data_IF_355252168812
#
_entry.id   IF_355252168812
#
_cell.length_a   1.000
_cell.length_b   1.000
_cell.length_c   1.000
_cell.angle_alpha   90.00
_cell.angle_beta   90.00
_cell.angle_gamma   90.00
#
_symmetry.space_group_name_H-M   'P 1'
#
loop_
_entity.id
_entity.type
_entity.pdbx_description
1 polymer ?
#
# COMPACT_ATOMS: atom_id res chain seq x y z
N UNK A 1 -0.73 22.65 10.68
CA UNK A 1 0.05 21.78 9.49
C UNK A 1 1.06 20.78 9.87
N UNK A 2 1.56 20.65 11.03
CA UNK A 2 1.91 19.11 11.20
C UNK A 2 1.06 18.77 11.83
N UNK A 3 -0.40 18.87 12.47
CA UNK A 3 -0.66 17.77 12.64
C UNK A 3 -1.79 17.15 11.46
N UNK A 4 -1.70 17.85 10.11
CA UNK A 4 -2.16 17.35 9.06
C UNK A 4 -1.20 16.90 7.90
N UNK A 5 -0.32 16.85 8.28
CA UNK A 5 1.32 15.90 7.51
C UNK A 5 1.82 15.03 8.17
N UNK A 6 1.75 14.92 9.86
CA UNK A 6 1.63 13.91 9.75
C UNK A 6 1.13 12.14 9.87
N UNK A 7 -0.01 12.49 10.23
CA UNK A 7 -1.07 11.12 9.12
C UNK A 7 -0.46 10.66 7.61
N UNK A 8 -0.37 11.77 7.63
CA UNK A 8 -0.04 11.29 5.51
C UNK A 8 1.90 10.67 5.24
N UNK A 9 2.52 11.11 5.87
CA UNK A 9 4.00 10.82 6.87
C UNK A 9 4.23 9.24 6.85
N UNK A 10 3.19 8.70 8.11
CA UNK A 10 2.56 7.57 8.40
C UNK A 10 2.35 6.71 7.56
N UNK A 11 1.38 6.91 6.58
CA UNK A 11 0.85 6.52 5.67
C UNK A 11 2.37 6.09 4.11
N UNK A 12 2.29 7.10 3.81
CA UNK A 12 3.99 6.89 3.13
C UNK A 12 4.88 6.31 3.14
N UNK A 13 5.32 6.13 4.82
CA UNK A 13 6.11 5.43 5.39
C UNK A 13 5.69 3.64 5.55
N UNK A 14 4.40 3.09 5.24
CA UNK A 14 3.49 2.47 5.53
C UNK A 14 3.62 1.40 4.14
N UNK A 15 3.16 2.19 3.03
CA UNK A 15 3.36 2.07 1.76
C UNK A 15 4.67 1.21 1.17
N UNK A 16 5.16 2.63 0.95
CA UNK A 16 6.60 2.21 1.22
C UNK A 16 7.32 0.56 1.56
N UNK A 17 7.00 0.79 2.80
CA UNK A 17 7.75 -0.19 3.68
C UNK A 17 6.98 -1.73 3.17
N UNK A 18 5.41 -1.80 2.62
CA UNK A 18 4.66 -2.76 2.50
C UNK A 18 4.83 -3.51 0.99
N UNK A 19 5.24 -2.41 0.33
CA UNK A 19 5.64 -2.76 -0.93
C UNK A 19 7.20 -3.06 -1.28
N UNK A 20 7.96 -2.19 -0.56
CA UNK A 20 9.14 -2.62 -0.49
C UNK A 20 9.42 -4.69 -0.51
N UNK A 21 8.86 -4.67 1.29
CA UNK A 21 9.11 -6.44 1.50
C UNK A 21 8.37 -7.46 0.36
N UNK A 22 6.56 -6.72 0.26
CA UNK A 22 6.48 -8.06 -0.76
C UNK A 22 7.39 -7.91 -2.57
N UNK A 23 7.89 -7.01 -2.94
CA UNK A 23 8.69 -6.97 -4.29
C UNK A 23 10.05 -7.89 -3.57
N UNK A 24 10.98 -7.08 -2.17
CA UNK A 24 12.07 -7.78 -2.30
C UNK A 24 11.79 -9.26 -2.02
N UNK A 25 11.43 -9.76 -1.11
CA UNK A 25 10.96 -11.28 -0.43
C UNK A 25 10.87 -12.58 -1.95
N UNK A 26 9.75 -11.70 -3.09
CA UNK A 26 9.79 -12.65 -3.94
C UNK A 26 11.27 -12.57 -5.48
N UNK A 27 11.55 -11.11 -5.26
CA UNK A 27 13.33 -11.21 -6.01
C UNK A 27 13.84 -11.85 -5.45
N UNK A 28 14.43 -11.55 -4.18
CA UNK A 28 15.21 -12.41 -3.81
C UNK A 28 15.08 -14.08 -3.86
N UNK A 29 13.98 -14.65 -3.67
CA UNK A 29 13.69 -16.11 -3.37
C UNK A 29 13.83 -16.61 -5.20
N UNK A 30 13.66 -15.63 -6.09
CA UNK A 30 14.25 -15.69 -7.55
C UNK A 30 15.26 -16.01 -8.01
N UNK A 31 16.12 -14.79 -7.59
CA UNK A 31 17.51 -15.08 -7.61
C UNK A 31 18.11 -16.04 -7.02
N UNK A 32 17.73 -16.14 -5.67
CA UNK A 32 18.36 -17.37 -5.10
C UNK A 32 17.82 -19.21 -5.75
N UNK A 33 17.03 -18.96 -6.58
CA UNK A 33 16.34 -20.32 -6.95
C UNK A 33 15.28 -20.60 -6.28
N UNK A 34 15.23 -20.63 -4.80
CA UNK A 34 14.32 -21.07 -3.89
C UNK A 34 13.01 -20.76 -4.49
N UNK A 35 12.57 -19.73 -5.56
CA UNK A 35 11.00 -19.56 -6.20
C UNK A 35 10.43 -21.11 -6.32
N UNK A 36 11.21 -21.98 -7.37
CA UNK A 36 10.57 -23.19 -7.45
C UNK A 36 10.04 -24.12 -5.78
N UNK A 37 10.76 -23.82 -4.76
CA UNK A 37 10.22 -24.32 -3.44
C UNK A 37 9.32 -24.08 -3.25
N UNK A 38 8.62 -22.76 -3.48
CA UNK A 38 7.22 -22.36 -3.24
C UNK A 38 6.14 -23.33 -4.06
N UNK A 39 6.43 -24.19 -5.28
CA UNK A 39 5.67 -25.02 -5.67
C UNK A 39 5.88 -26.35 -5.93
N UNK A 40 6.82 -26.74 -4.37
CA UNK A 40 6.94 -28.02 -3.87
C UNK A 40 6.28 -28.74 -3.17
N UNK A 41 5.94 -27.71 -2.28
CA UNK A 41 4.45 -28.23 -1.63
C UNK A 41 3.16 -27.72 -2.01
N UNK A 42 1.96 -28.80 -2.02
CA UNK A 42 0.66 -29.03 -2.47
C UNK A 42 -0.13 -27.57 -2.33
N UNK A 43 0.38 -26.02 -2.41
CA UNK A 43 0.30 -24.81 -1.69
C UNK A 43 -0.75 -24.52 -2.56
N UNK A 44 -2.07 -24.27 -2.16
CA UNK A 44 -3.36 -23.11 -3.21
C UNK A 44 -2.53 -22.22 -3.62
N UNK A 45 -2.98 -21.40 -4.49
CA UNK A 45 -2.67 -19.78 -4.91
C UNK A 45 -2.97 -19.21 -4.45
N UNK A 46 -4.03 -19.45 -3.03
CA UNK A 46 -4.89 -18.90 -2.50
C UNK A 46 -3.92 -18.37 -0.63
N UNK A 47 -2.89 -19.65 -0.67
CA UNK A 47 -2.52 -19.48 0.33
C UNK A 47 -0.98 -18.79 0.40
N UNK A 48 -0.50 -18.78 -0.89
CA UNK A 48 1.03 -18.12 -1.72
C UNK A 48 0.37 -16.80 -1.67
N UNK A 49 -0.79 -16.28 -2.05
CA UNK A 49 -1.19 -14.39 -2.41
C UNK A 49 -1.58 -13.90 -0.65
N UNK A 50 -2.43 -15.08 0.01
CA UNK A 50 -2.83 -14.95 1.39
C UNK A 50 -1.09 -14.39 2.33
N UNK A 51 -0.07 -15.77 2.54
CA UNK A 51 1.29 -15.14 2.95
C UNK A 51 1.66 -14.33 2.52
N UNK A 52 2.16 -14.60 1.36
CA UNK A 52 2.94 -12.79 0.92
C UNK A 52 2.07 -11.19 1.50
N UNK A 53 0.65 -11.59 1.36
CA UNK A 53 0.06 -10.02 1.29
C UNK A 53 0.08 -9.82 2.80
N UNK A 54 -0.23 -11.03 3.92
CA UNK A 54 -0.26 -10.90 5.32
C UNK A 54 0.91 -10.64 6.04
N UNK A 55 2.34 -11.18 5.37
CA UNK A 55 3.67 -10.73 5.47
C UNK A 55 3.96 -9.61 5.25
N UNK A 56 3.36 -8.73 4.05
CA UNK A 56 3.70 -7.68 3.67
C UNK A 56 2.67 -6.27 5.04
N UNK A 57 1.53 -6.93 5.08
CA UNK A 57 0.91 -6.12 5.92
C UNK A 57 1.33 -6.02 7.46
N UNK A 58 1.72 -7.23 7.96
CA UNK A 58 2.06 -7.49 9.14
C UNK A 58 3.37 -6.39 9.72
N UNK A 59 4.26 -6.49 8.56
CA UNK A 59 5.64 -5.32 8.66
C UNK A 59 5.40 -4.05 8.48
N UNK A 60 4.39 -3.68 6.82
CA UNK A 60 4.09 -1.96 6.89
C UNK A 60 3.06 -1.40 8.25
N UNK A 61 2.16 -2.46 8.69
CA UNK A 61 1.52 -2.05 10.07
C UNK A 61 2.71 -1.85 11.09
N UNK A 62 3.76 -2.57 11.26
CA UNK A 62 4.29 -2.28 12.17
C UNK A 62 5.55 -0.97 11.93
N UNK A 63 6.01 -0.83 10.96
CA UNK A 63 6.79 0.41 10.61
C UNK A 63 5.68 1.37 10.94
N UNK A 64 4.22 1.48 10.22
CA UNK A 64 3.02 2.33 10.69
C UNK A 64 3.06 3.00 12.17
N UNK A 65 2.86 1.89 12.96
CA UNK A 65 3.06 1.91 14.71
C UNK A 65 4.33 2.77 15.27
N UNK A 66 5.30 2.41 14.50
CA UNK A 66 6.57 2.43 15.30
C UNK A 66 6.67 4.56 14.58
N UNK A 67 6.24 4.44 13.19
CA UNK A 67 6.41 5.61 12.83
C UNK A 67 5.33 6.50 14.06
N UNK A 68 4.10 6.26 13.97
CA UNK A 68 3.09 6.96 14.70
C UNK A 68 3.45 7.25 15.84
N UNK A 69 4.47 6.33 16.95
CA UNK A 69 5.04 6.58 17.87
C UNK A 69 5.52 7.92 17.88
N UNK A 70 6.43 7.45 16.99
CA UNK A 70 8.03 8.77 16.96
C UNK A 70 7.58 9.91 16.49
N UNK A 71 5.87 10.15 15.90
CA UNK A 71 5.45 11.81 15.63
C UNK A 71 5.09 11.87 16.63
N UNK A 72 4.12 11.01 17.32
CA UNK A 72 3.56 11.68 19.16
C UNK A 72 4.30 12.78 19.14
N UNK A 73 5.88 12.60 20.01
CA UNK A 73 6.41 13.98 20.71
C UNK A 73 6.55 15.11 19.69
N UNK A 74 6.22 15.34 18.20
CA UNK A 74 6.25 16.11 17.35
C UNK A 74 5.21 17.17 17.22
N UNK A 75 3.89 16.13 17.07
CA UNK A 75 1.92 16.54 16.84
C UNK A 75 1.48 15.51 17.77
N UNK A 76 0.85 16.52 18.48
CA UNK A 76 0.05 15.75 19.61
C UNK A 76 -0.97 15.38 18.48
N UNK A 77 -1.19 14.23 18.13
CA UNK A 77 -2.47 13.53 16.89
C UNK A 77 -3.41 13.26 17.93
N UNK A 78 -4.34 13.88 17.89
CA UNK A 78 -5.86 13.71 18.14
C UNK A 78 -6.15 12.14 17.39
N UNK A 79 -6.93 11.54 18.55
CA UNK A 79 -7.83 10.17 17.88
C UNK A 79 -9.29 10.21 17.66
N UNK A 80 -9.30 10.74 16.33
CA UNK A 80 -10.77 11.18 16.42
C UNK A 80 -11.83 9.97 16.26
N UNK A 81 -11.34 8.58 15.57
CA UNK A 81 -11.83 7.42 14.87
C UNK A 81 -10.65 6.28 14.43
N UNK A 82 -10.59 5.45 15.81
CA UNK A 82 -9.75 4.48 15.94
C UNK A 82 -9.46 3.77 14.70
N UNK A 83 -11.44 3.05 14.63
CA UNK A 83 -11.43 2.16 13.16
C UNK A 83 -11.12 2.54 12.05
N UNK A 84 -11.46 3.86 11.82
CA UNK A 84 -10.98 4.73 10.38
C UNK A 84 -9.64 4.61 10.40
N UNK A 85 -8.73 4.76 11.27
CA UNK A 85 -7.45 4.31 11.42
C UNK A 85 -7.04 2.91 11.01
N UNK A 86 -7.24 1.76 11.79
CA UNK A 86 -7.06 0.38 11.44
C UNK A 86 -7.44 0.14 9.98
N UNK A 87 -9.08 0.43 9.54
CA UNK A 87 -9.11 0.17 8.19
C UNK A 87 -8.22 0.41 7.30
N UNK A 88 -7.86 2.04 7.09
CA UNK A 88 -7.74 2.81 6.36
C UNK A 88 -5.69 2.01 6.33
N UNK A 89 -5.24 2.06 7.55
CA UNK A 89 -4.08 1.46 7.02
C UNK A 89 -3.77 0.19 6.71
N UNK A 90 -4.89 -1.07 7.21
CA UNK A 90 -4.72 -2.18 6.45
C UNK A 90 -5.16 -2.16 5.31
N UNK A 91 -6.03 -1.64 4.49
CA UNK A 91 -6.14 -1.36 3.11
C UNK A 91 -5.13 -0.81 2.44
N UNK A 92 -4.37 0.04 2.88
CA UNK A 92 -3.16 0.47 2.52
C UNK A 92 -1.84 -0.31 2.27
N UNK A 93 -1.87 -1.12 3.01
CA UNK A 93 -0.64 -2.42 3.72
C UNK A 93 -1.59 -3.59 2.24
N UNK A 94 -2.29 -3.96 2.29
CA UNK A 94 -2.97 -4.81 1.34
C UNK A 94 -2.45 -4.36 0.16
N UNK A 95 -3.07 -3.64 -0.28
CA UNK A 95 -2.92 -3.04 -1.87
C UNK A 95 -1.72 -2.61 -2.30
N UNK A 96 -1.18 -2.12 -1.01
CA UNK A 96 0.61 -2.17 -1.51
C UNK A 96 1.67 -3.00 -1.48
N UNK A 97 0.69 -4.48 -0.26
CA UNK A 97 1.65 -5.72 -0.34
C UNK A 97 1.26 -6.29 -1.56
N UNK A 98 0.35 -6.23 -2.29
CA UNK A 98 -0.39 -6.84 -3.47
C UNK A 98 0.54 -6.58 -4.31
N UNK A 99 -0.05 -5.39 -4.93
CA UNK A 99 1.10 -4.52 -5.66
C UNK A 99 2.71 -4.66 -5.82
N UNK A 100 3.02 -4.50 -4.49
CA UNK A 100 4.76 -5.31 -4.78
C UNK A 100 4.98 -6.79 -5.02
N UNK A 101 4.09 -7.20 -4.82
CA UNK A 101 3.90 -8.84 -5.24
C UNK A 101 3.65 -9.43 -6.64
N UNK A 102 2.80 -8.33 -7.47
CA UNK A 102 2.57 -8.15 -8.56
C UNK A 102 3.79 -8.13 -9.44
N UNK A 103 4.60 -6.64 -8.79
CA UNK A 103 5.89 -6.20 -8.92
C UNK A 103 7.00 -7.09 -9.28
N UNK A 104 7.14 -7.88 -8.32
CA UNK A 104 8.47 -9.18 -7.70
C UNK A 104 7.88 -10.02 -8.86
N UNK A 105 6.67 -10.17 -8.98
CA UNK A 105 6.72 -11.80 -10.32
C UNK A 105 7.01 -11.26 -11.63
N UNK A 106 6.72 -9.88 -12.05
CA UNK A 106 6.86 -9.64 -13.40
C UNK A 106 8.30 -9.44 -13.04
N UNK A 107 9.07 -8.67 -12.49
CA UNK A 107 10.39 -8.64 -12.15
C UNK A 107 11.74 -9.74 -12.02
N UNK A 108 12.70 -9.65 -13.06
CA UNK A 108 14.00 -10.36 -12.82
C UNK A 108 14.87 -10.14 -12.60
N UNK A 109 15.11 -8.57 -12.16
CA UNK A 109 16.18 -7.55 -11.03
C UNK A 109 15.65 -6.45 -10.48
N UNK A 110 16.67 -6.71 -9.29
CA UNK A 110 15.99 -5.67 -8.36
C UNK A 110 16.08 -4.00 -9.20
N UNK A 111 16.40 -3.95 -9.97
CA UNK A 111 16.46 -2.09 -11.15
C UNK A 111 14.79 -1.99 -11.62
N UNK A 112 14.49 -3.58 -11.65
CA UNK A 112 12.66 -3.36 -12.53
C UNK A 112 12.13 -3.14 -11.18
N UNK A 113 11.85 -3.49 -10.40
CA UNK A 113 11.27 -2.89 -8.77
C UNK A 113 11.79 -1.27 -8.32
N UNK A 114 13.15 -1.09 -8.53
CA UNK A 114 13.27 0.32 -8.43
C UNK A 114 12.56 0.85 -9.04
N UNK A 115 12.66 0.57 -10.35
CA UNK A 115 12.10 1.51 -12.04
C UNK A 115 10.28 1.45 -11.24
N UNK A 116 9.85 0.81 -10.62
CA UNK A 116 8.60 0.73 -10.65
C UNK A 116 8.12 1.65 -9.15
N UNK A 117 9.08 1.73 -8.34
CA UNK A 117 8.83 1.97 -7.23
C UNK A 117 8.61 3.71 -7.79
N UNK A 118 10.19 3.93 -8.14
CA UNK A 118 10.15 5.18 -8.85
C UNK A 118 9.31 5.80 -9.53
N UNK A 119 9.37 5.51 -10.54
CA UNK A 119 8.40 5.79 -11.54
C UNK A 119 6.63 5.56 -11.37
N UNK A 120 5.97 5.00 -10.52
CA UNK A 120 4.64 4.46 -10.26
C UNK A 120 4.55 4.69 -9.18
N UNK A 121 4.81 4.19 -7.93
CA UNK A 121 4.48 4.01 -6.60
C UNK A 121 4.61 5.44 -5.83
N UNK A 122 6.05 6.12 -6.41
CA UNK A 122 6.24 7.64 -5.73
C UNK A 122 5.40 8.62 -6.24
N UNK A 123 5.30 8.72 -7.56
CA UNK A 123 4.65 9.91 -8.34
C UNK A 123 3.10 10.17 -8.02
N UNK A 124 2.21 8.59 -7.62
CA UNK A 124 1.24 8.12 -7.20
C UNK A 124 0.90 8.88 -5.74
N UNK A 125 1.80 8.68 -4.91
CA UNK A 125 1.71 9.24 -3.67
C UNK A 125 2.12 10.26 -3.49
N UNK A 126 3.02 11.24 -4.60
CA UNK A 126 3.05 12.75 -4.61
C UNK A 126 2.21 13.03 -4.68
N UNK A 127 1.04 12.45 -5.60
CA UNK A 127 -0.04 13.00 -6.31
C UNK A 127 -1.80 13.08 -5.38
N UNK A 128 -1.30 11.97 -4.47
CA UNK A 128 -2.45 11.47 -3.30
C UNK A 128 -3.01 12.51 -2.13
N UNK A 129 -1.97 13.53 -2.37
CA UNK A 129 -2.58 14.64 -1.27
C UNK A 129 -1.92 14.43 0.03
N UNK A 130 -0.78 13.84 -0.22
CA UNK A 130 0.18 13.07 0.93
C UNK A 130 0.54 14.65 2.22
N UNK A 131 1.24 15.52 1.14
CA UNK A 131 1.58 17.02 1.62
C UNK A 131 1.01 17.76 1.56
N UNK A 132 -0.07 17.77 0.80
CA UNK A 132 -1.15 19.32 0.46
C UNK A 132 -2.32 18.54 0.25
N UNK A 133 -3.22 19.98 0.48
CA UNK A 133 -4.34 19.46 0.49
C UNK A 133 -5.11 19.63 -0.64
N UNK A 134 -6.19 18.14 -1.85
CA UNK A 134 -6.09 18.40 -2.78
C UNK A 134 -6.94 19.65 -3.78
N UNK A 135 -7.89 20.23 -2.95
CA UNK A 135 -8.58 21.19 -2.89
C UNK A 135 -7.29 22.75 -3.31
N UNK A 136 -5.97 22.60 -3.15
CA UNK A 136 -5.34 23.58 -3.36
C UNK A 136 -4.36 23.29 -4.66
N UNK A 137 -4.57 22.38 -5.20
CA UNK A 137 -3.44 21.85 -6.56
C UNK A 137 -4.59 22.53 -7.95
N UNK A 138 -3.74 23.32 -8.64
CA UNK A 138 -4.30 23.79 -9.88
C UNK A 138 -4.62 22.67 -10.79
N UNK A 139 -5.76 22.59 -11.61
CA UNK A 139 -6.16 21.86 -12.82
C UNK A 139 -5.06 21.59 -13.33
N UNK A 140 -4.28 20.83 -14.17
CA UNK A 140 -5.03 19.58 -13.89
C UNK A 140 -5.42 18.99 -13.11
N UNK A 141 -3.78 18.47 -11.72
CA UNK A 141 -3.87 17.55 -10.93
C UNK A 141 -4.63 17.19 -10.25
N UNK A 142 -5.59 18.26 -9.72
CA UNK A 142 -6.82 18.04 -8.87
C UNK A 142 -7.59 17.06 -9.45
N UNK A 143 -7.84 17.29 -10.86
CA UNK A 143 -8.98 15.95 -11.26
C UNK A 143 -8.09 14.70 -11.56
N UNK A 144 -7.01 14.85 -11.09
CA UNK A 144 -6.02 13.23 -11.28
C UNK A 144 -5.93 12.71 -10.16
N UNK A 145 -6.39 13.89 -9.28
CA UNK A 145 -6.07 13.02 -7.65
C UNK A 145 -7.15 12.54 -7.34
N UNK A 146 -7.94 13.26 -7.91
CA UNK A 146 -9.43 12.42 -7.57
C UNK A 146 -9.96 11.21 -8.20
N UNK A 147 -9.08 10.67 -9.08
CA UNK A 147 -9.34 9.54 -9.71
C UNK A 147 -8.61 8.42 -9.04
N UNK A 148 -7.31 9.26 -8.34
CA UNK A 148 -6.13 8.38 -7.64
C UNK A 148 -6.80 7.30 -6.46
N UNK A 149 -7.05 6.01 -6.58
CA UNK A 149 -7.32 5.73 -5.18
C UNK A 149 -6.12 5.34 -4.04
N UNK A 150 -5.59 6.30 -4.12
CA UNK A 150 -4.18 6.59 -2.95
C UNK A 150 -4.60 7.38 -1.97
N UNK A 151 -5.30 8.97 -2.98
CA UNK A 151 -6.42 9.41 -2.51
C UNK A 151 -6.97 9.56 -1.31
N UNK A 152 -7.94 8.73 -1.85
CA UNK A 152 -9.39 7.91 -0.48
C UNK A 152 -8.19 7.30 0.61
N UNK A 153 -7.56 6.48 0.80
CA UNK A 153 -6.66 5.62 1.19
C UNK A 153 -6.15 7.18 2.21
N UNK A 154 -5.26 7.98 2.15
CA UNK A 154 -4.64 8.45 2.78
C UNK A 154 -5.52 9.84 3.71
N UNK A 155 -6.67 10.35 2.86
CA UNK A 155 -7.94 11.40 3.12
C UNK A 155 -8.65 10.16 4.71
N UNK A 156 -9.09 9.21 4.07
CA UNK A 156 -9.47 8.25 5.31
C UNK A 156 -8.69 7.49 6.12
N UNK A 157 -7.81 7.85 6.54
CA UNK A 157 -6.73 7.74 7.15
C UNK A 157 -6.35 8.88 8.21
N UNK A 158 -6.49 10.04 7.29
CA UNK A 158 -6.19 11.16 8.13
C UNK A 158 -7.59 11.93 8.87
N UNK A 159 -8.84 11.21 8.32
CA UNK A 159 -9.95 11.78 9.09
C UNK A 159 -9.66 11.18 10.82
N UNK A 160 -9.69 9.56 10.28
CA UNK A 160 -9.11 8.88 11.58
C UNK A 160 -8.44 9.79 13.06
N UNK A 161 -7.51 10.48 12.24
CA UNK A 161 -6.67 11.41 13.19
C UNK A 161 -7.34 12.82 13.28
N UNK A 162 -7.50 13.05 12.29
CA UNK A 162 -8.32 14.87 12.60
C UNK A 162 -9.60 14.99 12.56
N UNK A 163 -10.67 14.58 12.51
CA UNK A 163 -12.13 14.06 12.39
C UNK A 163 -12.47 14.84 10.90
N UNK A 164 -11.89 15.46 10.84
CA UNK A 164 -12.31 16.12 8.85
C UNK A 164 -12.17 15.40 7.62
N UNK A 165 -12.35 14.67 6.96
CA UNK A 165 -12.33 13.86 5.88
C UNK A 165 -12.62 15.09 4.69
N UNK A 166 -12.06 15.46 3.29
CA UNK A 166 -11.99 16.09 2.35
C UNK A 166 -13.08 15.31 1.31
N UNK A 167 -13.21 13.66 1.52
CA UNK A 167 -13.80 13.10 0.71
C UNK A 167 -15.23 12.69 1.40
N UNK A 168 -15.99 12.32 0.44
CA UNK A 168 -17.01 10.98 1.59
C UNK A 168 -16.36 9.83 1.86
N UNK A 169 -16.44 9.54 3.43
CA UNK A 169 -15.87 8.63 3.60
C UNK A 169 -16.61 7.28 3.36
N UNK A 170 -17.95 7.64 2.54
CA UNK A 170 -18.38 5.95 2.10
C UNK A 170 -17.70 5.62 1.03
N UNK A 171 -17.42 6.70 0.42
CA UNK A 171 -16.62 6.47 -1.21
C UNK A 171 -15.44 6.07 -1.01
N UNK A 172 -14.60 6.39 0.37
CA UNK A 172 -13.41 5.99 0.62
C UNK A 172 -13.08 4.21 1.00
N UNK A 173 -14.39 4.31 1.97
CA UNK A 173 -14.28 3.10 2.64
C UNK A 173 -14.61 1.94 1.19
N UNK A 174 -15.46 2.19 0.55
CA UNK A 174 -16.06 1.34 -0.66
C UNK A 174 -15.18 1.29 -1.85
N UNK A 175 -14.36 2.36 -2.29
CA UNK A 175 -13.25 2.16 -2.83
C UNK A 175 -11.51 1.64 -2.58
N UNK A 176 -11.75 1.97 -0.92
CA UNK A 176 -10.50 1.28 -0.54
C UNK A 176 -10.99 -0.24 -0.49
N UNK A 177 -12.21 -1.10 -0.39
CA UNK A 177 -12.36 -2.01 -0.06
C UNK A 177 -12.40 -2.78 -1.37
N UNK A 178 -13.19 -2.17 -2.63
CA UNK A 178 -12.92 -2.78 -4.40
C UNK A 178 -11.95 -2.90 -4.34
N UNK A 179 -10.81 -1.80 -4.01
CA UNK A 179 -9.57 -1.93 -4.82
C UNK A 179 -8.97 -2.98 -4.12
N UNK A 180 -9.12 -3.30 -2.89
CA UNK A 180 -8.87 -4.27 -2.17
C UNK A 180 -8.66 -5.78 -2.85
N UNK A 181 -10.14 -6.24 -3.31
CA UNK A 181 -10.90 -6.80 -3.51
C UNK A 181 -10.31 -7.50 -4.99
N UNK A 182 -10.48 -6.23 -6.45
CA UNK A 182 -10.03 -6.59 -6.96
C UNK A 182 -7.90 -6.89 -7.09
N UNK A 183 -7.35 -6.05 -6.24
CA UNK A 183 -5.97 -6.46 -6.33
C UNK A 183 -5.62 -7.95 -6.23
N UNK A 184 -6.55 -8.42 -4.94
CA UNK A 184 -6.58 -9.68 -4.67
C UNK A 184 -6.82 -10.82 -5.54
N UNK A 185 -7.93 -10.32 -6.26
CA UNK A 185 -8.30 -11.17 -7.52
C UNK A 185 -7.13 -11.33 -8.87
N UNK A 186 -6.83 -10.21 -9.17
CA UNK A 186 -5.28 -10.05 -9.77
C UNK A 186 -4.36 -10.71 -9.35
N UNK A 187 -4.03 -10.31 -7.98
CA UNK A 187 -2.89 -11.77 -7.75
C UNK A 187 -3.22 -13.04 -7.24
N UNK A 188 -4.28 -13.38 -7.28
CA UNK A 188 -5.20 -15.06 -7.27
C UNK A 188 -4.85 -15.56 -8.97
N UNK A 189 -5.41 -14.80 -9.70
CA UNK A 189 -5.31 -15.05 -10.93
C UNK A 189 -3.77 -15.13 -11.34
N UNK A 190 -3.02 -14.39 -10.92
CA UNK A 190 -1.51 -14.46 -11.74
C UNK A 190 -0.71 -15.54 -11.04
N UNK A 191 -0.65 -15.73 -9.53
CA UNK A 191 -0.90 -17.34 -9.08
C UNK A 191 -1.31 -18.25 -9.47
N UNK A 192 -2.37 -18.56 -10.25
CA UNK A 192 -3.05 -19.55 -10.52
C UNK A 192 -2.18 -19.95 -12.02
N UNK A 193 -2.15 -19.07 -12.88
CA UNK A 193 -1.71 -19.53 -13.80
C UNK A 193 -0.16 -19.83 -14.06
N UNK A 194 0.40 -19.25 -13.26
CA UNK A 194 1.69 -20.05 -12.59
C UNK A 194 2.53 -19.02 -13.48
N UNK A 195 2.35 -17.72 -14.18
CA UNK A 195 3.08 -16.86 -14.74
C UNK A 195 4.19 -16.60 -14.32
N UNK A 196 5.93 -16.88 -14.73
CA UNK A 196 6.85 -16.35 -14.02
C UNK A 196 7.59 -17.40 -13.10
N UNK A 197 6.45 -18.24 -12.63
CA UNK A 197 7.16 -18.97 -11.63
C UNK A 197 7.46 -20.72 -11.73
N UNK A 198 7.49 -20.71 -13.19
CA UNK A 198 7.95 -21.78 -13.70
C UNK A 198 8.94 -22.45 -15.03
N UNK A 199 9.37 -20.55 -15.31
CA UNK A 199 10.66 -20.38 -15.90
C UNK A 199 11.73 -20.43 -15.63
#
# INVERSE_FOLDING_TARGET
FALFVAPGLIMMAMLNNAFANASSSLIQAKIMGTATDFLTPPLSPLELTLGFTLGAATRGLAVGLVTAICVLPFAPLGVANIFAIVWFALAACFVMGMTGVLAGLWSEKFDHLSAVQNFIVMPMTFLSGTFYLVENLPEPFRSISRYNPFFYLIDGFRYGFIGHAESNLTVGVVGSAVLMVVMGVVCWLVFRSGWRLKS
#
